data_IF_683435718503
#
_entry.id   IF_683435718503
#
_cell.length_a   1.000
_cell.length_b   1.000
_cell.length_c   1.000
_cell.angle_alpha   90.00
_cell.angle_beta   90.00
_cell.angle_gamma   90.00
#
_symmetry.space_group_name_H-M   'P 1'
#
loop_
_entity.id
_entity.type
_entity.pdbx_description
1 polymer ?
#
# COMPACT_ATOMS: atom_id res chain seq x y z
N UNK A 1 -37.95 -47.83 -27.41
CA UNK A 1 -37.62 -46.64 -28.19
C UNK A 1 -36.67 -46.41 -27.50
N UNK A 2 -35.94 -46.20 -28.74
CA UNK A 2 -33.97 -46.08 -28.74
C UNK A 2 -33.60 -44.71 -28.51
N UNK A 3 -32.98 -44.35 -27.83
CA UNK A 3 -32.38 -42.90 -27.40
C UNK A 3 -31.58 -42.61 -27.79
N UNK A 4 -31.60 -41.31 -28.92
CA UNK A 4 -30.71 -40.90 -29.77
C UNK A 4 -29.29 -40.46 -29.02
N UNK A 5 -28.08 -40.63 -29.02
CA UNK A 5 -26.87 -40.17 -27.86
C UNK A 5 -26.62 -39.12 -28.30
N UNK A 6 -26.93 -38.51 -29.73
CA UNK A 6 -26.26 -37.36 -29.89
C UNK A 6 -27.50 -36.20 -29.18
N UNK A 7 -28.51 -36.43 -28.81
CA UNK A 7 -29.31 -35.56 -28.13
C UNK A 7 -28.49 -35.32 -26.96
N UNK A 8 -28.62 -36.68 -26.33
CA UNK A 8 -27.68 -36.68 -24.76
C UNK A 8 -26.62 -34.94 -24.73
N UNK A 9 -25.46 -35.38 -25.90
CA UNK A 9 -24.33 -34.87 -25.88
C UNK A 9 -24.79 -33.34 -26.21
N UNK A 10 -25.40 -32.93 -27.32
CA UNK A 10 -25.93 -31.38 -27.42
C UNK A 10 -26.15 -30.58 -26.33
N UNK A 11 -27.24 -31.28 -25.36
CA UNK A 11 -28.14 -30.58 -24.16
C UNK A 11 -26.77 -30.90 -23.17
N UNK A 12 -25.68 -32.15 -22.79
CA UNK A 12 -24.82 -31.37 -21.87
C UNK A 12 -23.94 -29.93 -22.40
N UNK A 13 -23.44 -29.88 -23.67
CA UNK A 13 -22.39 -28.99 -24.27
C UNK A 13 -23.28 -27.71 -24.17
N UNK A 14 -24.41 -27.49 -24.08
CA UNK A 14 -25.80 -26.77 -23.55
C UNK A 14 -25.33 -25.82 -22.10
N UNK A 15 -25.66 -26.73 -21.52
CA UNK A 15 -25.40 -26.37 -19.96
C UNK A 15 -24.17 -25.95 -19.76
N UNK A 16 -23.05 -26.41 -20.14
CA UNK A 16 -21.42 -25.73 -19.83
C UNK A 16 -21.65 -24.35 -20.19
N UNK A 17 -22.40 -24.11 -20.95
CA UNK A 17 -21.85 -22.46 -21.97
C UNK A 17 -22.54 -21.72 -20.91
N UNK A 18 -23.59 -21.73 -20.09
CA UNK A 18 -24.23 -21.00 -18.86
C UNK A 18 -23.28 -20.26 -17.72
N UNK A 19 -22.14 -21.67 -17.57
CA UNK A 19 -21.85 -21.42 -16.23
C UNK A 19 -20.25 -20.42 -16.17
N UNK A 20 -19.97 -19.46 -17.58
CA UNK A 20 -19.06 -18.84 -17.73
C UNK A 20 -19.24 -17.29 -17.51
N UNK A 21 -18.74 -16.81 -16.31
CA UNK A 21 -19.25 -15.30 -15.42
C UNK A 21 -20.22 -15.70 -14.77
N UNK A 22 -19.62 -15.68 -13.37
CA UNK A 22 -19.78 -15.00 -12.25
C UNK A 22 -18.69 -13.84 -12.78
N UNK A 23 -19.06 -12.33 -12.49
CA UNK A 23 -18.27 -11.85 -12.35
C UNK A 23 -18.13 -11.73 -10.34
N UNK A 24 -16.95 -11.93 -10.10
CA UNK A 24 -16.54 -11.92 -8.65
C UNK A 24 -16.99 -10.32 -7.83
N UNK A 25 -18.11 -10.18 -7.28
CA UNK A 25 -18.50 -9.16 -6.64
C UNK A 25 -17.23 -8.36 -5.95
N UNK A 26 -15.77 -8.66 -6.02
CA UNK A 26 -14.91 -7.87 -5.34
C UNK A 26 -14.78 -6.66 -6.57
N UNK A 27 -14.93 -6.54 -7.78
CA UNK A 27 -15.01 -5.70 -8.71
C UNK A 27 -16.34 -4.57 -9.19
N UNK A 28 -17.50 -4.79 -8.12
CA UNK A 28 -18.61 -3.97 -7.89
C UNK A 28 -18.31 -2.60 -7.62
N UNK A 29 -18.40 -1.18 -7.79
CA UNK A 29 -18.70 -0.09 -7.34
C UNK A 29 -19.49 -0.13 -5.65
N UNK A 30 -19.16 0.38 -4.65
CA UNK A 30 -19.75 0.49 -3.71
C UNK A 30 -21.13 1.23 -4.08
N UNK A 31 -22.49 1.16 -3.52
CA UNK A 31 -23.62 1.65 -3.58
C UNK A 31 -23.46 3.08 -2.73
N UNK A 32 -24.23 4.23 -3.21
CA UNK A 32 -24.04 5.55 -2.64
C UNK A 32 -24.52 5.31 -1.05
N UNK A 33 -25.68 4.37 -0.81
CA UNK A 33 -25.67 4.46 0.53
C UNK A 33 -25.17 3.62 1.52
N UNK A 34 -24.26 2.64 0.67
CA UNK A 34 -22.80 1.91 1.30
C UNK A 34 -21.59 3.31 1.59
N UNK A 35 -21.12 3.89 0.69
CA UNK A 35 -20.37 4.87 0.78
C UNK A 35 -20.32 5.88 1.84
N UNK A 36 -22.18 6.16 1.80
CA UNK A 36 -22.06 7.16 2.71
C UNK A 36 -22.01 6.73 4.46
N UNK A 37 -22.79 5.99 4.49
CA UNK A 37 -22.63 4.90 5.67
C UNK A 37 -21.41 5.05 6.44
N UNK A 38 -20.51 4.43 5.25
CA UNK A 38 -18.82 3.87 5.53
C UNK A 38 -18.33 5.60 6.14
N UNK A 39 -18.93 6.57 5.21
CA UNK A 39 -18.35 8.12 5.61
C UNK A 39 -18.79 7.91 6.81
N UNK A 40 -20.30 8.22 7.07
CA UNK A 40 -20.32 8.74 8.68
C UNK A 40 -20.15 8.01 10.02
N UNK A 41 -19.48 6.83 9.42
CA UNK A 41 -19.00 6.24 10.68
C UNK A 41 -16.94 6.35 10.84
N UNK A 42 -16.42 7.20 10.18
CA UNK A 42 -15.20 7.55 9.85
C UNK A 42 -15.27 9.05 10.37
N UNK A 43 -13.94 9.11 11.41
CA UNK A 43 -13.56 10.81 11.28
C UNK A 43 -13.17 11.42 10.36
N UNK A 44 -13.32 12.77 9.98
CA UNK A 44 -12.67 13.97 9.44
C UNK A 44 -10.64 13.37 9.76
N UNK A 45 -10.14 12.91 7.64
CA UNK A 45 -9.21 12.33 7.98
C UNK A 45 -7.68 14.16 8.05
N UNK A 46 -6.79 14.15 8.45
CA UNK A 46 -6.32 14.94 8.69
C UNK A 46 -4.66 14.42 8.68
N UNK A 47 -4.11 14.58 7.69
CA UNK A 47 -2.57 13.78 7.63
C UNK A 47 -1.19 14.70 6.50
N UNK A 48 -0.39 14.26 6.52
CA UNK A 48 0.49 14.34 5.59
C UNK A 48 1.39 13.73 4.94
N UNK A 49 2.58 13.75 4.43
CA UNK A 49 2.96 12.84 3.85
C UNK A 49 3.87 12.19 5.07
N UNK A 50 4.65 10.93 5.69
CA UNK A 50 5.50 10.75 6.27
C UNK A 50 7.04 9.93 6.01
N UNK A 51 7.82 10.22 6.21
CA UNK A 51 9.08 9.35 6.08
C UNK A 51 9.76 9.88 7.54
N UNK A 52 10.23 8.66 8.66
CA UNK A 52 10.97 8.95 9.91
C UNK A 52 12.33 10.13 8.79
N UNK A 53 12.97 10.77 10.61
CA UNK A 53 13.39 11.51 10.40
C UNK A 53 15.03 11.21 9.88
N UNK A 54 15.31 9.77 10.28
CA UNK A 54 16.26 8.94 10.34
C UNK A 54 16.82 8.68 8.58
N UNK A 55 15.41 8.95 7.58
CA UNK A 55 15.66 8.02 6.47
C UNK A 55 15.58 9.49 5.16
N UNK A 56 16.24 8.89 4.19
CA UNK A 56 16.56 10.03 3.05
C UNK A 56 15.49 10.36 2.70
N UNK A 57 15.28 8.71 1.67
CA UNK A 57 14.37 8.37 1.29
C UNK A 57 13.27 7.29 1.73
N UNK A 58 12.77 6.61 0.44
CA UNK A 58 11.31 5.38 0.82
C UNK A 58 12.77 4.40 0.73
N UNK A 59 13.66 4.49 0.20
CA UNK A 59 14.79 3.19 0.32
C UNK A 59 15.28 3.27 2.01
N UNK A 60 15.96 4.32 2.67
CA UNK A 60 16.27 3.95 3.92
C UNK A 60 14.88 3.82 4.49
N UNK A 61 13.93 4.12 4.29
CA UNK A 61 12.67 4.11 5.29
C UNK A 61 12.60 2.70 5.78
N UNK A 62 12.50 2.08 4.33
CA UNK A 62 12.43 0.20 4.23
C UNK A 62 13.40 -0.92 4.51
N UNK A 63 14.66 -0.49 3.65
CA UNK A 63 15.69 -1.55 3.82
C UNK A 63 15.91 -1.69 5.29
N UNK A 64 16.06 -3.07 5.51
CA UNK A 64 16.54 -3.82 7.02
C UNK A 64 17.66 -3.33 7.39
N UNK A 65 18.57 -2.18 6.93
CA UNK A 65 20.13 -1.92 7.39
C UNK A 65 19.50 -0.44 7.62
N UNK A 66 18.76 0.08 7.73
CA UNK A 66 18.17 1.72 8.43
C UNK A 66 17.05 1.94 8.89
N UNK A 67 16.00 0.91 8.45
CA UNK A 67 14.66 0.82 9.34
C UNK A 67 14.65 0.92 10.54
N UNK A 68 14.28 2.06 11.40
CA UNK A 68 14.40 2.63 12.67
C UNK A 68 12.39 2.79 13.01
N UNK A 69 12.12 1.57 13.48
CA UNK A 69 11.22 1.55 14.57
C UNK A 69 10.68 2.69 15.75
N UNK A 70 11.91 2.57 16.39
CA UNK A 70 11.99 3.86 17.34
C UNK A 70 11.80 5.04 16.61
N UNK A 71 12.33 5.33 15.84
CA UNK A 71 12.24 7.04 15.49
C UNK A 71 10.63 6.85 14.84
N UNK A 72 9.94 5.49 13.98
CA UNK A 72 8.71 5.99 13.54
C UNK A 72 7.72 6.14 14.85
N UNK A 73 7.81 5.04 15.85
CA UNK A 73 7.01 5.36 17.16
C UNK A 73 6.91 6.67 17.48
N UNK A 74 8.40 7.16 17.66
CA UNK A 74 8.01 8.50 18.55
C UNK A 74 7.63 9.44 17.70
N UNK A 75 7.54 9.17 16.31
CA UNK A 75 7.22 10.46 15.48
C UNK A 75 6.07 10.38 14.84
N UNK A 76 5.40 9.56 15.15
CA UNK A 76 3.91 8.97 14.50
C UNK A 76 3.10 9.54 16.09
N UNK A 77 3.77 9.12 17.02
CA UNK A 77 3.31 9.57 18.55
C UNK A 77 3.01 11.39 18.46
N UNK A 78 4.02 11.99 18.36
CA UNK A 78 3.99 13.28 17.75
C UNK A 78 2.75 13.61 17.17
N UNK A 79 2.55 13.17 15.85
CA UNK A 79 2.07 13.46 15.12
C UNK A 79 0.04 12.95 15.66
N UNK A 80 0.14 12.11 16.24
CA UNK A 80 -1.37 11.87 17.18
C UNK A 80 -1.41 12.70 18.41
N UNK A 81 -0.34 13.48 19.10
CA UNK A 81 -0.64 14.56 20.12
C UNK A 81 -1.22 15.66 18.80
N UNK A 82 -0.94 16.31 17.57
CA UNK A 82 -1.88 17.02 17.38
C UNK A 82 -2.43 17.14 16.29
N UNK A 83 -3.34 16.20 16.41
CA UNK A 83 -4.18 15.09 16.09
C UNK A 83 -4.56 14.83 14.56
N UNK A 84 -3.05 14.63 14.01
CA UNK A 84 -3.12 13.75 12.22
C UNK A 84 -4.09 12.41 12.85
N UNK A 85 -4.30 12.07 11.61
CA UNK A 85 -5.13 10.52 11.92
C UNK A 85 -5.23 9.22 10.97
N UNK A 86 -3.78 10.76 9.54
CA UNK A 86 -3.89 9.80 8.83
C UNK A 86 -2.56 9.86 7.89
N UNK A 87 -1.48 8.89 7.50
CA UNK A 87 -0.15 9.75 6.44
C UNK A 87 -0.06 8.75 5.72
N UNK A 88 0.25 9.39 4.54
CA UNK A 88 0.53 9.04 3.40
C UNK A 88 2.05 8.79 3.34
N UNK A 89 2.40 7.04 2.87
CA UNK A 89 3.75 6.90 2.89
C UNK A 89 3.66 6.20 1.89
N UNK A 90 5.16 5.88 1.48
CA UNK A 90 5.66 6.02 -0.23
C UNK A 90 6.47 4.40 -0.06
N UNK A 91 5.91 2.83 -0.52
CA UNK A 91 6.68 1.89 -0.69
C UNK A 91 8.13 2.22 -1.43
N UNK A 92 8.84 0.97 -1.65
CA UNK A 92 9.72 0.88 -2.49
C UNK A 92 10.27 -0.14 -3.06
N UNK A 93 9.60 -0.68 -4.12
CA UNK A 93 9.95 -1.28 -5.37
C UNK A 93 11.02 -1.77 -5.21
N UNK A 94 12.62 -1.01 -5.04
CA UNK A 94 14.04 -1.52 -5.22
C UNK A 94 13.58 -2.45 -3.50
N UNK A 95 13.25 -2.20 -2.91
CA UNK A 95 13.71 -2.58 -1.30
C UNK A 95 12.61 -3.86 -1.44
N UNK A 96 11.50 -4.35 -2.10
CA UNK A 96 10.94 -4.81 -2.41
C UNK A 96 11.66 -6.06 -3.28
N UNK A 97 12.13 -5.62 -4.88
CA UNK A 97 13.16 -6.50 -5.24
C UNK A 97 14.26 -7.19 -4.57
N UNK A 98 14.89 -6.47 -3.09
CA UNK A 98 16.19 -7.42 -2.72
C UNK A 98 15.57 -7.80 -1.59
N UNK A 99 14.89 -7.42 -1.17
CA UNK A 99 14.64 -8.33 0.56
C UNK A 99 13.00 -8.15 0.63
N UNK A 100 12.18 -9.06 -0.09
CA UNK A 100 10.98 -9.01 0.04
C UNK A 100 9.94 -9.57 1.58
N UNK A 101 10.54 -10.02 2.18
CA UNK A 101 10.37 -10.98 2.98
C UNK A 101 10.26 -10.06 4.40
N UNK A 102 11.77 -9.01 4.68
CA UNK A 102 12.03 -8.03 5.74
C UNK A 102 11.03 -7.05 5.13
N UNK A 103 11.15 -7.16 3.48
CA UNK A 103 10.22 -5.20 3.67
C UNK A 103 8.81 -5.33 4.22
N UNK A 104 7.79 -6.85 3.97
CA UNK A 104 6.92 -7.33 4.46
C UNK A 104 6.92 -7.06 5.93
N UNK A 105 7.44 -7.41 6.40
CA UNK A 105 7.97 -7.58 8.39
C UNK A 105 7.84 -5.86 8.43
N UNK A 106 8.69 -4.74 7.83
CA UNK A 106 8.96 -3.89 8.47
C UNK A 106 7.32 -3.00 7.74
N UNK A 107 6.89 -3.50 6.77
CA UNK A 107 4.92 -3.01 6.11
C UNK A 107 4.38 -2.87 7.96
N UNK A 108 4.54 -4.30 8.34
CA UNK A 108 3.75 -5.04 9.16
C UNK A 108 3.88 -4.49 10.86
N UNK A 109 5.24 -4.06 11.21
CA UNK A 109 5.65 -3.71 11.80
C UNK A 109 5.31 -1.85 12.23
N UNK A 110 5.47 -0.81 11.28
CA UNK A 110 5.13 -0.30 10.66
C UNK A 110 3.52 0.25 10.92
N UNK A 111 2.64 -0.92 10.28
CA UNK A 111 1.35 -0.65 10.58
C UNK A 111 1.26 -0.79 12.33
N UNK A 112 1.74 -1.42 12.47
CA UNK A 112 1.45 -1.86 14.08
C UNK A 112 1.38 -0.79 14.98
N UNK A 113 2.70 0.09 14.81
CA UNK A 113 3.04 1.56 15.25
C UNK A 113 1.69 2.40 15.09
N UNK A 114 1.98 2.58 13.56
CA UNK A 114 0.42 3.42 13.01
C UNK A 114 -0.67 2.82 13.62
N UNK A 115 -1.49 1.68 13.97
CA UNK A 115 -2.52 1.52 14.82
C UNK A 115 -2.59 1.89 16.23
N UNK A 116 -1.60 1.52 16.82
CA UNK A 116 -0.92 1.98 18.48
C UNK A 116 -1.22 3.56 18.74
N UNK A 117 -1.18 4.51 17.33
CA UNK A 117 -1.02 5.72 17.73
C UNK A 117 -2.60 6.48 16.69
N UNK A 118 -3.22 5.01 16.63
CA UNK A 118 -4.52 5.52 16.07
C UNK A 118 -4.96 6.27 14.44
N UNK A 119 -3.35 5.89 13.92
CA UNK A 119 -3.17 6.75 12.37
C UNK A 119 -3.98 5.51 11.43
N UNK A 120 -3.99 5.90 10.35
CA UNK A 120 -4.62 5.31 9.14
C UNK A 120 -3.34 5.27 8.21
N UNK A 121 -3.09 4.77 7.34
CA UNK A 121 -2.16 5.12 6.24
C UNK A 121 -2.80 4.52 4.92
N UNK A 122 -1.86 5.70 4.25
CA UNK A 122 -2.33 5.59 2.72
C UNK A 122 -1.64 5.27 2.19
N UNK A 123 -0.83 4.18 1.41
CA UNK A 123 0.16 3.70 0.85
C UNK A 123 0.39 4.13 -0.82
N UNK A 124 1.64 4.48 -1.07
CA UNK A 124 1.86 4.95 -2.40
C UNK A 124 2.54 3.76 -2.81
N UNK A 125 2.38 3.36 -3.97
CA UNK A 125 2.92 1.54 -4.61
C UNK A 125 4.15 2.44 -5.60
N UNK A 126 3.81 3.57 -6.29
CA UNK A 126 4.51 4.29 -7.32
C UNK A 126 5.12 5.54 -7.31
N UNK A 127 6.21 6.16 -7.58
CA UNK A 127 6.39 7.72 -7.37
C UNK A 127 7.49 8.10 -8.51
N UNK A 128 6.66 8.38 -9.27
CA UNK A 128 7.54 9.04 -10.94
C UNK A 128 8.54 10.24 -10.85
N UNK A 129 8.29 11.05 -9.69
CA UNK A 129 9.25 11.97 -9.24
C UNK A 129 10.81 11.39 -9.05
N UNK A 130 11.72 12.66 -9.50
CA UNK A 130 12.92 12.87 -8.54
C UNK A 130 14.09 12.47 -9.64
N UNK A 131 15.25 11.79 -8.94
CA UNK A 131 16.08 11.15 -9.52
C UNK A 131 15.27 9.34 -9.88
N UNK A 132 15.32 9.36 -11.10
CA UNK A 132 15.31 7.76 -12.01
C UNK A 132 15.89 6.96 -11.17
N UNK A 133 17.46 7.21 -10.94
CA UNK A 133 18.24 6.20 -10.63
C UNK A 133 18.32 5.64 -9.00
N UNK A 134 17.74 4.84 -9.09
CA UNK A 134 17.06 4.25 -7.55
C UNK A 134 17.78 2.93 -7.41
N UNK A 135 18.71 3.33 -6.30
CA UNK A 135 19.59 1.71 -6.19
C UNK A 135 19.28 1.28 -4.74
N UNK A 136 19.93 0.45 -4.29
CA UNK A 136 19.29 -0.44 -3.18
C UNK A 136 20.33 -0.06 -1.92
N UNK A 137 20.64 -0.08 -0.87
CA UNK A 137 21.88 0.14 -0.53
C UNK A 137 21.83 1.56 0.47
N UNK A 138 23.72 1.78 0.39
CA UNK A 138 23.62 3.26 1.09
C UNK A 138 23.18 4.31 0.23
N UNK A 139 22.67 5.48 0.27
CA UNK A 139 22.44 6.34 -0.08
C UNK A 139 22.64 7.56 0.14
N UNK A 140 23.05 8.60 -1.14
CA UNK A 140 23.39 9.42 -1.04
C UNK A 140 23.12 10.88 -0.24
N UNK A 141 23.78 10.59 0.46
CA UNK A 141 23.76 12.50 1.26
C UNK A 141 23.08 13.51 0.61
N UNK A 142 21.85 13.90 1.33
CA UNK A 142 21.29 15.46 1.00
C UNK A 142 22.02 16.41 0.22
N UNK A 143 21.80 17.26 -0.52
CA UNK A 143 22.41 18.50 -0.96
C UNK A 143 21.86 19.30 -0.23
N UNK A 144 23.13 20.25 0.97
CA UNK A 144 22.12 21.42 1.51
C UNK A 144 21.79 22.41 0.38
N UNK A 145 20.36 22.71 0.94
CA UNK A 145 19.83 24.02 0.10
C UNK A 145 18.78 23.49 -1.43
N UNK A 146 18.96 22.20 -1.36
CA UNK A 146 17.79 21.68 -2.73
C UNK A 146 17.07 20.87 -2.19
N UNK A 147 16.05 21.41 -2.23
CA UNK A 147 14.45 20.58 -2.02
C UNK A 147 14.85 19.29 -2.17
N UNK A 148 13.79 18.07 -1.29
CA UNK A 148 14.32 16.84 -1.59
C UNK A 148 15.36 16.10 -2.58
N UNK A 149 16.68 16.71 -2.37
CA UNK A 149 17.76 16.58 -3.32
C UNK A 149 18.73 14.69 -3.17
N UNK A 150 17.49 14.40 -2.27
CA UNK A 150 18.23 12.75 -1.65
C UNK A 150 16.72 11.52 -2.42
N UNK A 151 15.68 12.21 -2.47
CA UNK A 151 14.61 11.50 -3.41
C UNK A 151 14.70 11.02 -4.23
N UNK A 152 14.33 10.03 -4.55
CA UNK A 152 14.11 8.87 -5.72
C UNK A 152 12.63 8.56 -6.70
N UNK A 153 13.34 8.57 -7.70
CA UNK A 153 12.22 7.98 -7.87
C UNK A 153 11.73 6.06 -7.80
N UNK A 154 10.29 5.59 -7.41
CA UNK A 154 10.07 4.21 -7.60
C UNK A 154 10.06 3.63 -8.70
#
# INVERSE_FOLDING_TARGET
MKHNPFILVALFSLVSLFWGCQSSDIYQPWSKEKAKAWYAEHPYRAGCNFQPSTAINQIEMWQSATFDAATIDRELGWAEEIGLNVMRVYLSSVVWQNEPEAFIQHIDEYLTIADKHHIKTLFVFFDDCWNPESTYGEQPAPKPGIHNSGWVQD
#
